data_IF_695122473550
#
_entry.id   IF_695122473550
#
_cell.length_a   1.000
_cell.length_b   1.000
_cell.length_c   1.000
_cell.angle_alpha   90.00
_cell.angle_beta   90.00
_cell.angle_gamma   90.00
#
_symmetry.space_group_name_H-M   'P 1'
#
loop_
_entity.id
_entity.type
_entity.pdbx_description
1 polymer ?
#
# COMPACT_ATOMS: atom_id res chain seq x y z
N UNK A 1 -16.55 -13.62 2.34
CA UNK A 1 -15.86 -14.15 2.12
C UNK A 1 -15.24 -15.04 1.23
N UNK A 2 -16.33 -16.24 0.88
CA UNK A 2 -16.19 -17.17 -0.13
C UNK A 2 -16.10 -17.06 -1.97
N UNK A 3 -16.95 -16.08 -2.16
CA UNK A 3 -16.60 -15.59 -3.67
C UNK A 3 -15.73 -14.70 -3.53
N UNK A 4 -15.20 -13.86 -2.88
CA UNK A 4 -13.56 -13.11 -3.27
C UNK A 4 -12.61 -14.44 -3.26
N UNK A 5 -12.27 -15.22 -2.34
CA UNK A 5 -11.59 -16.16 -2.44
C UNK A 5 -11.73 -17.03 -3.80
N UNK A 6 -12.99 -17.65 -4.08
CA UNK A 6 -12.91 -17.62 -5.64
C UNK A 6 -12.86 -17.54 -6.93
N UNK A 7 -12.85 -15.78 -6.85
CA UNK A 7 -12.73 -15.02 -7.70
C UNK A 7 -11.05 -14.78 -7.47
N UNK A 8 -10.60 -14.38 -6.25
CA UNK A 8 -9.32 -14.59 -6.19
C UNK A 8 -8.28 -15.88 -7.16
N UNK A 9 -8.89 -16.88 -6.76
CA UNK A 9 -8.20 -18.20 -6.94
C UNK A 9 -8.32 -17.87 -8.42
N UNK A 10 -9.58 -17.75 -9.01
CA UNK A 10 -9.17 -17.75 -10.57
C UNK A 10 -8.77 -17.05 -11.14
N UNK A 11 -8.53 -15.58 -10.55
CA UNK A 11 -7.14 -14.90 -11.28
C UNK A 11 -5.96 -15.49 -11.05
N UNK A 12 -5.15 -16.29 -9.67
CA UNK A 12 -4.43 -16.25 -9.82
C UNK A 12 -4.36 -17.91 -10.14
N UNK A 13 -4.60 -18.26 -11.31
CA UNK A 13 -4.39 -19.54 -12.12
C UNK A 13 -5.21 -20.53 -11.65
N UNK A 14 -6.17 -20.46 -10.83
CA UNK A 14 -6.99 -21.94 -10.20
C UNK A 14 -5.98 -21.95 -8.47
N UNK A 15 -5.09 -21.46 -8.48
CA UNK A 15 -4.24 -21.36 -7.15
C UNK A 15 -5.34 -21.18 -6.10
N UNK A 16 -6.00 -22.03 -5.05
CA UNK A 16 -6.20 -22.33 -4.06
C UNK A 16 -5.97 -21.63 -2.94
N UNK A 17 -4.54 -21.92 -2.52
CA UNK A 17 -3.87 -21.55 -1.47
C UNK A 17 -3.56 -19.57 -1.72
N UNK A 18 -3.48 -19.32 -3.11
CA UNK A 18 -3.31 -18.19 -3.25
C UNK A 18 -4.74 -16.93 -2.89
N UNK A 19 -5.86 -17.56 -3.43
CA UNK A 19 -7.07 -16.87 -3.38
C UNK A 19 -7.65 -17.03 -1.90
N UNK A 20 -7.43 -18.07 -1.16
CA UNK A 20 -7.55 -17.97 0.43
C UNK A 20 -6.39 -16.93 1.12
N UNK A 21 -5.27 -16.99 0.94
CA UNK A 21 -4.86 -15.67 1.32
C UNK A 21 -4.64 -14.57 1.44
N UNK A 22 -5.40 -13.78 -0.33
CA UNK A 22 -6.09 -12.74 -0.78
C UNK A 22 -7.53 -12.13 0.00
N UNK A 23 -8.19 -13.73 0.39
CA UNK A 23 -9.36 -13.00 0.79
C UNK A 23 -9.53 -12.85 2.61
N UNK A 24 -8.52 -13.56 2.97
CA UNK A 24 -8.08 -13.46 4.25
C UNK A 24 -7.50 -12.14 4.44
N UNK A 25 -6.65 -11.86 4.00
CA UNK A 25 -6.12 -10.12 3.51
C UNK A 25 -7.48 -9.22 3.84
N UNK A 26 -8.05 -9.47 2.71
CA UNK A 26 -9.50 -8.26 2.10
C UNK A 26 -10.51 -8.08 3.02
N UNK A 27 -10.48 -9.32 3.95
CA UNK A 27 -11.43 -9.28 4.99
C UNK A 27 -10.85 -8.67 6.68
N UNK A 28 -9.29 -8.91 6.91
CA UNK A 28 -8.78 -8.09 8.07
C UNK A 28 -8.70 -6.31 7.77
N UNK A 29 -8.21 -6.01 6.30
CA UNK A 29 -7.99 -4.69 5.48
C UNK A 29 -9.12 -3.75 5.50
N UNK A 30 -10.74 -4.39 5.50
CA UNK A 30 -12.02 -4.03 4.92
C UNK A 30 -12.14 -3.32 4.40
N UNK A 31 -13.15 -2.67 3.14
CA UNK A 31 -13.65 -2.48 1.91
C UNK A 31 -13.15 -1.09 1.41
N UNK A 32 -11.79 -0.56 2.43
CA UNK A 32 -11.53 0.73 1.94
C UNK A 32 -9.71 0.76 1.87
N UNK A 33 -9.54 -0.40 2.61
CA UNK A 33 -8.01 -0.57 2.85
C UNK A 33 -7.33 -0.85 1.74
N UNK A 34 -5.73 -0.76 1.77
CA UNK A 34 -5.12 -1.12 0.81
C UNK A 34 -4.35 -1.72 0.55
N UNK A 35 -3.82 -2.92 -0.23
CA UNK A 35 -3.37 -4.41 0.03
C UNK A 35 -1.89 -3.81 -0.71
N UNK A 36 -0.73 -3.85 -0.67
CA UNK A 36 0.52 -4.04 -1.18
C UNK A 36 1.27 -5.24 -0.72
N UNK A 37 1.97 -5.68 -1.80
CA UNK A 37 2.47 -6.72 -2.11
C UNK A 37 4.07 -6.56 -2.26
N UNK A 38 5.13 -7.48 -1.29
CA UNK A 38 6.46 -7.11 -1.56
C UNK A 38 6.68 -8.91 -1.69
N UNK A 39 8.09 -8.65 -2.35
CA UNK A 39 8.75 -9.66 -2.92
C UNK A 39 9.83 -9.88 -1.74
N UNK A 40 9.26 -11.14 -0.80
CA UNK A 40 9.33 -11.79 0.65
C UNK A 40 10.71 -12.99 0.07
N UNK A 41 11.81 -12.81 0.93
CA UNK A 41 12.81 -14.21 0.97
C UNK A 41 12.45 -15.44 1.15
N UNK A 42 11.82 -15.38 1.91
CA UNK A 42 11.00 -16.60 2.67
C UNK A 42 10.29 -17.50 1.54
N UNK A 43 10.22 -18.65 1.55
CA UNK A 43 9.36 -19.60 1.00
C UNK A 43 7.57 -19.85 1.36
N UNK A 44 7.50 -19.32 2.51
CA UNK A 44 6.01 -19.34 3.07
C UNK A 44 5.59 -17.58 2.94
N UNK A 45 4.25 -17.96 2.57
CA UNK A 45 3.48 -16.18 2.45
C UNK A 45 3.03 -15.95 3.29
N UNK A 46 3.57 -14.30 4.08
CA UNK A 46 3.32 -13.93 4.84
C UNK A 46 2.18 -12.79 5.00
N UNK A 47 0.79 -12.46 5.69
CA UNK A 47 0.26 -11.54 5.55
C UNK A 47 0.56 -10.51 6.77
N UNK A 48 1.51 -9.49 6.90
CA UNK A 48 1.23 -8.28 8.00
C UNK A 48 0.00 -7.47 7.89
N UNK A 49 -0.58 -6.91 8.39
CA UNK A 49 -1.63 -6.07 8.24
C UNK A 49 -1.23 -5.00 9.46
N UNK A 50 -0.41 -4.05 8.48
CA UNK A 50 -0.21 -2.51 9.34
C UNK A 50 -1.18 -1.30 9.32
N UNK A 51 -1.22 -0.85 10.25
CA UNK A 51 -2.00 0.48 10.47
C UNK A 51 -1.80 1.66 10.12
N UNK A 52 -2.29 2.10 8.74
CA UNK A 52 -1.69 3.01 8.08
C UNK A 52 -3.14 4.13 7.94
N UNK A 53 -2.64 4.82 6.83
CA UNK A 53 -3.13 5.97 6.09
C UNK A 53 -2.77 6.25 5.03
N UNK A 54 -3.67 6.40 3.92
CA UNK A 54 -3.42 6.46 2.63
C UNK A 54 -3.94 8.33 2.00
N UNK A 55 -3.37 9.30 1.41
CA UNK A 55 -4.24 10.55 1.07
C UNK A 55 -4.30 10.17 -0.75
N UNK A 56 -4.82 10.45 -1.09
CA UNK A 56 -5.23 10.87 -3.12
C UNK A 56 -4.41 11.80 -3.53
N UNK A 57 -3.63 12.64 -2.74
CA UNK A 57 -2.61 13.72 -2.96
C UNK A 57 -0.90 12.67 -2.81
N UNK A 58 -0.08 13.15 -4.21
CA UNK A 58 1.18 13.23 -4.22
C UNK A 58 1.70 13.85 -3.65
N UNK A 59 3.50 13.81 -4.34
CA UNK A 59 4.31 15.18 -3.76
C UNK A 59 4.66 15.52 -4.75
N UNK A 60 4.56 17.04 -4.45
CA UNK A 60 4.66 18.26 -5.26
C UNK A 60 5.45 18.59 -6.39
N UNK A 61 6.43 18.16 -6.66
CA UNK A 61 7.75 18.41 -7.40
C UNK A 61 8.08 16.44 -7.51
N UNK A 62 8.56 16.15 -8.94
CA UNK A 62 9.61 14.77 -8.71
C UNK A 62 10.87 14.69 -8.47
N UNK A 63 11.53 15.99 -8.01
CA UNK A 63 12.41 16.24 -7.09
C UNK A 63 12.84 15.30 -5.67
N UNK A 64 11.35 14.92 -5.29
CA UNK A 64 11.09 14.47 -3.82
C UNK A 64 11.57 12.89 -4.04
N UNK A 65 11.85 11.89 -5.13
CA UNK A 65 11.80 10.90 -5.36
C UNK A 65 13.03 10.25 -4.99
N UNK A 66 12.93 9.24 -3.80
CA UNK A 66 14.34 8.78 -3.79
C UNK A 66 14.75 6.99 -4.30
N UNK A 67 13.39 6.74 -4.74
CA UNK A 67 13.73 5.58 -5.74
C UNK A 67 13.66 5.61 -6.99
N UNK A 68 14.32 6.33 -7.85
CA UNK A 68 13.99 6.55 -9.15
C UNK A 68 13.23 5.54 -10.23
N UNK A 69 14.05 4.11 -10.00
CA UNK A 69 13.07 3.13 -10.48
C UNK A 69 11.59 3.06 -10.15
N UNK A 70 11.29 3.17 -9.25
CA UNK A 70 9.79 2.55 -8.78
C UNK A 70 9.12 4.40 -8.98
N UNK A 71 9.50 5.45 -8.91
CA UNK A 71 9.09 6.48 -8.84
C UNK A 71 8.59 6.77 -7.03
N UNK A 72 9.40 6.56 -6.42
CA UNK A 72 8.77 6.43 -4.72
C UNK A 72 9.39 7.18 -4.18
N UNK A 73 9.01 8.13 -3.00
CA UNK A 73 9.60 9.06 -2.38
C UNK A 73 9.14 8.25 -0.86
N UNK A 74 10.18 7.23 -0.09
CA UNK A 74 10.29 6.62 0.68
C UNK A 74 11.24 7.51 2.09
N UNK A 75 10.65 7.42 3.05
CA UNK A 75 11.48 7.95 4.19
C UNK A 75 11.26 6.85 5.76
N UNK A 76 12.15 6.77 6.22
CA UNK A 76 12.20 5.81 8.10
C UNK A 76 12.05 6.51 8.88
N UNK A 77 11.26 6.65 9.48
CA UNK A 77 10.79 7.22 10.38
C UNK A 77 10.48 8.72 10.64
N UNK A 78 9.75 9.35 9.57
CA UNK A 78 9.94 10.67 8.93
C UNK A 78 9.04 11.75 10.31
N UNK A 79 9.36 12.41 10.27
CA UNK A 79 8.61 14.06 11.14
C UNK A 79 7.53 13.89 10.00
N UNK A 80 6.14 13.97 10.51
CA UNK A 80 4.64 14.94 9.89
C UNK A 80 4.59 15.88 10.35
N UNK A 81 4.29 16.92 9.74
CA UNK A 81 3.71 18.03 9.76
C UNK A 81 2.80 18.54 9.21
N UNK A 82 1.59 18.58 9.29
CA UNK A 82 0.31 19.00 8.86
C UNK A 82 -0.54 20.64 9.10
N UNK A 83 -0.50 21.59 8.10
CA UNK A 83 -1.03 22.71 7.69
C UNK A 83 -2.11 22.97 7.14
N UNK A 84 -2.88 23.90 7.52
CA UNK A 84 -4.59 23.84 7.03
C UNK A 84 -4.55 25.17 6.10
N UNK A 85 -3.28 26.25 6.47
CA UNK A 85 -3.80 26.89 5.21
C UNK A 85 -2.39 26.73 4.00
N UNK A 86 -2.86 27.36 2.90
CA UNK A 86 -1.80 27.41 2.01
C UNK A 86 -0.61 28.07 1.97
N UNK A 87 0.69 27.50 1.59
CA UNK A 87 1.84 28.13 2.48
C UNK A 87 2.54 28.72 1.33
N UNK A 88 2.33 29.97 1.69
CA UNK A 88 3.13 31.43 0.34
C UNK A 88 3.94 31.35 0.43
N UNK A 89 5.07 31.51 -0.66
CA UNK A 89 6.42 32.15 -0.34
C UNK A 89 7.25 32.98 0.44
N UNK A 90 8.11 32.41 1.58
CA UNK A 90 8.74 33.16 2.40
C UNK A 90 9.17 34.44 2.14
N UNK A 91 9.23 34.95 0.30
CA UNK A 91 9.64 36.35 -0.22
C UNK A 91 8.42 37.61 -0.31
N UNK A 92 8.86 38.08 1.05
CA UNK A 92 8.17 39.67 0.98
C UNK A 92 9.24 40.50 -0.26
#
# INVERSE_FOLDING_TARGET
>A
SKEIAQVASISANSDESIGAIIAQAMNEVGKEGVITVEDGKSLENEVEVVKGMQFDRGYLSPYFVTDVEKQIAGMDNPFVLLFDKKISNIRD
#
